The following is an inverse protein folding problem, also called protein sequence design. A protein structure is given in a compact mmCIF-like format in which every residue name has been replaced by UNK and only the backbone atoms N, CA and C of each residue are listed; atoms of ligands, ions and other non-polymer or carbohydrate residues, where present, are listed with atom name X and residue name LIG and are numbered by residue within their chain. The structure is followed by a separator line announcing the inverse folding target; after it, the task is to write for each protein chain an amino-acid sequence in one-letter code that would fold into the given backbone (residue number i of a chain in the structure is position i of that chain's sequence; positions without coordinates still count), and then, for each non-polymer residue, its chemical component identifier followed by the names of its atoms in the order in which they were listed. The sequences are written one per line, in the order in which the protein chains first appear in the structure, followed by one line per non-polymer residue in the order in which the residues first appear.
data_IF_505922649846
#
_entry.id   IF_505922649846
#
_cell.length_a   1.000
_cell.length_b   1.000
_cell.length_c   1.000
_cell.angle_alpha   90.00
_cell.angle_beta   90.00
_cell.angle_gamma   90.00
#
_symmetry.space_group_name_H-M   'P 1'
#
loop_
_entity.id
_entity.type
_entity.pdbx_description
1 polymer ?
#
# COMPACT_ATOMS: atom_id res chain seq x y z
N UNK A 1 12.53 36.27 -3.26
CA UNK A 1 11.58 35.11 -3.58
C UNK A 1 11.09 34.08 -5.04
N UNK A 2 11.82 33.02 -4.64
CA UNK A 2 11.60 32.27 -5.87
C UNK A 2 10.41 31.45 -5.98
N UNK A 3 10.22 31.75 -7.24
CA UNK A 3 8.32 30.96 -8.19
C UNK A 3 8.21 29.63 -8.03
N UNK A 4 7.32 29.02 -7.31
CA UNK A 4 7.04 27.93 -7.38
C UNK A 4 7.52 26.99 -5.92
N UNK A 5 8.13 28.21 -5.15
CA UNK A 5 8.21 27.08 -3.98
C UNK A 5 7.71 28.16 -2.62
N UNK A 6 7.27 27.37 -2.21
CA UNK A 6 5.79 27.72 -0.72
C UNK A 6 6.77 27.33 1.09
N UNK A 7 7.22 27.94 1.80
CA UNK A 7 7.27 27.78 2.91
C UNK A 7 6.47 26.89 4.15
N UNK A 8 6.26 25.91 4.39
CA UNK A 8 5.51 25.15 5.32
C UNK A 8 6.11 24.79 6.22
N UNK A 9 5.16 25.28 7.76
CA UNK A 9 5.57 24.96 9.20
C UNK A 9 4.83 24.47 9.66
N UNK A 10 5.54 23.39 10.46
CA UNK A 10 4.51 22.16 11.20
C UNK A 10 5.08 22.57 12.51
N UNK A 11 4.44 22.24 13.79
CA UNK A 11 4.56 21.93 14.79
C UNK A 11 4.61 20.78 15.42
N UNK A 12 6.12 20.01 16.46
CA UNK A 12 6.35 19.04 16.21
C UNK A 12 7.00 18.32 17.54
N UNK A 13 6.37 17.65 18.12
CA UNK A 13 7.42 16.76 19.70
C UNK A 13 9.21 17.14 19.09
N UNK A 14 9.47 17.84 20.04
CA UNK A 14 11.05 17.77 20.27
C UNK A 14 11.71 16.46 19.96
N UNK A 15 11.42 15.68 20.54
CA UNK A 15 12.09 14.48 20.46
C UNK A 15 12.26 13.79 18.75
N UNK A 16 11.03 13.62 18.75
CA UNK A 16 10.76 13.12 17.08
C UNK A 16 11.42 13.92 16.29
N UNK A 17 11.58 15.36 16.44
CA UNK A 17 12.61 16.27 15.23
C UNK A 17 13.80 16.32 15.52
N UNK A 18 14.32 15.97 16.91
CA UNK A 18 15.60 15.44 17.36
C UNK A 18 15.99 14.30 16.56
N UNK A 19 15.30 13.21 16.91
CA UNK A 19 15.57 11.88 15.99
C UNK A 19 15.77 11.66 14.64
N UNK A 20 14.62 12.42 14.18
CA UNK A 20 14.65 13.00 12.74
C UNK A 20 15.98 13.48 11.88
N UNK A 21 16.44 14.35 12.57
CA UNK A 21 17.17 15.22 12.58
C UNK A 21 18.64 14.61 11.70
N UNK A 22 18.94 13.89 13.26
CA UNK A 22 20.20 13.16 13.80
C UNK A 22 20.26 12.07 12.55
N UNK A 23 19.26 11.00 11.82
CA UNK A 23 18.84 10.37 10.91
C UNK A 23 19.33 10.80 9.94
N UNK A 24 19.01 12.44 9.11
CA UNK A 24 19.22 12.95 8.34
C UNK A 24 20.78 12.86 7.97
N UNK A 25 21.62 13.73 9.50
CA UNK A 25 22.66 13.95 8.83
C UNK A 25 23.27 12.33 8.70
N UNK A 26 23.21 11.20 9.63
CA UNK A 26 24.24 9.90 9.46
C UNK A 26 23.83 9.80 7.87
N UNK A 27 22.66 10.20 7.58
CA UNK A 27 22.59 8.95 5.83
C UNK A 27 22.87 10.42 4.62
N UNK A 28 23.36 11.53 5.61
CA UNK A 28 24.02 13.09 4.62
C UNK A 28 23.05 13.72 3.66
N UNK A 29 21.91 13.63 4.11
CA UNK A 29 20.65 13.75 3.28
C UNK A 29 20.41 14.84 4.41
N UNK A 30 19.47 16.49 3.71
CA UNK A 30 18.83 17.41 4.28
C UNK A 30 17.34 16.85 4.67
N UNK A 31 16.42 17.32 5.68
CA UNK A 31 15.36 17.16 6.29
C UNK A 31 14.30 17.28 5.05
N UNK A 32 14.51 18.76 4.45
CA UNK A 32 14.16 19.21 3.49
C UNK A 32 13.93 18.60 2.11
N UNK A 33 14.99 17.90 1.71
CA UNK A 33 14.90 16.84 0.49
C UNK A 33 13.97 15.66 0.47
N UNK A 34 13.89 15.13 2.27
CA UNK A 34 13.55 14.05 2.79
C UNK A 34 11.82 14.09 2.77
N UNK A 35 11.43 15.38 2.84
CA UNK A 35 10.05 15.89 3.50
C UNK A 35 10.00 16.12 1.72
N UNK A 36 10.63 16.74 0.90
CA UNK A 36 9.93 17.08 -0.03
C UNK A 36 10.16 15.37 -1.35
N UNK A 37 10.34 14.69 -1.22
CA UNK A 37 10.38 13.34 -1.94
C UNK A 37 9.23 12.36 -0.65
N UNK A 38 8.72 12.72 -0.42
CA UNK A 38 7.82 12.13 0.85
C UNK A 38 6.17 13.10 0.43
N UNK A 39 6.04 14.53 0.12
CA UNK A 39 5.23 14.95 0.40
C UNK A 39 4.71 14.47 -1.74
N UNK A 40 5.51 14.54 -2.64
CA UNK A 40 5.76 14.32 -3.89
C UNK A 40 4.80 12.66 -4.16
N UNK A 41 5.52 11.60 -3.44
CA UNK A 41 4.99 10.13 -3.37
C UNK A 41 3.74 9.99 -2.39
N UNK A 42 3.49 11.24 -1.93
CA UNK A 42 2.57 11.04 -0.90
C UNK A 42 0.91 11.56 -1.82
N UNK A 43 0.37 11.48 -2.75
CA UNK A 43 -0.76 12.47 -3.41
C UNK A 43 -1.59 11.22 -4.47
N UNK A 44 -1.80 10.10 -3.54
CA UNK A 44 -2.24 9.28 -3.92
C UNK A 44 -4.11 9.44 -4.09
N UNK A 45 -4.47 10.10 -3.95
CA UNK A 45 -5.75 10.44 -3.63
C UNK A 45 -6.33 11.00 -5.48
N UNK A 46 -5.29 12.12 -6.04
CA UNK A 46 -5.26 12.67 -7.48
C UNK A 46 -4.72 11.66 -8.25
N UNK A 47 -3.90 11.00 -8.25
CA UNK A 47 -3.70 9.80 -9.10
C UNK A 47 -4.61 8.76 -9.47
N UNK A 48 -4.95 8.34 -7.87
CA UNK A 48 -6.04 7.51 -8.30
C UNK A 48 -7.06 7.47 -8.89
N UNK A 49 -7.66 9.36 -8.65
CA UNK A 49 -8.65 9.51 -9.59
C UNK A 49 -8.24 9.92 -11.20
N UNK A 50 -7.40 10.31 -11.84
CA UNK A 50 -6.63 9.79 -12.26
C UNK A 50 -6.51 8.43 -13.23
N UNK A 51 -6.37 8.03 -12.59
CA UNK A 51 -5.53 6.31 -12.52
C UNK A 51 -7.23 5.80 -13.78
N UNK A 52 -8.14 6.22 -12.86
CA UNK A 52 -9.69 5.64 -12.88
C UNK A 52 -11.01 6.32 -13.99
N UNK A 53 -10.24 7.81 -14.70
CA UNK A 53 -11.03 8.13 -15.61
C UNK A 53 -10.71 7.52 -17.27
N UNK A 54 -10.45 6.83 -16.98
CA UNK A 54 -10.45 6.07 -18.42
C UNK A 54 -10.78 4.53 -18.83
N UNK A 55 -10.91 4.03 -19.45
CA UNK A 55 -11.35 2.55 -19.35
C UNK A 55 -9.93 2.07 -19.22
N UNK A 56 -9.50 2.24 -19.72
CA UNK A 56 -7.47 1.42 -19.87
C UNK A 56 -7.09 1.85 -18.39
N UNK A 57 -7.55 2.95 -17.70
CA UNK A 57 -6.48 3.26 -16.44
C UNK A 57 -7.62 2.50 -15.48
N UNK A 58 -9.38 2.01 -15.79
CA UNK A 58 -9.78 1.37 -14.70
C UNK A 58 -9.28 -0.70 -14.85
N UNK A 59 -9.39 -0.54 -16.30
CA UNK A 59 -8.52 -2.27 -16.58
C UNK A 59 -6.92 -2.52 -15.62
N UNK A 60 -6.20 -1.02 -15.95
CA UNK A 60 -4.82 -1.27 -15.23
C UNK A 60 -4.89 -1.69 -13.73
N UNK A 61 -6.21 -0.13 -13.19
CA UNK A 61 -6.34 -0.60 -11.52
C UNK A 61 -6.75 -1.61 -11.27
N UNK A 62 -7.42 -2.56 -12.01
CA UNK A 62 -8.43 -3.61 -11.64
C UNK A 62 -6.93 -5.44 -11.22
N UNK A 63 -5.89 -4.63 -12.65
CA UNK A 63 -4.82 -5.36 -12.45
C UNK A 63 -4.39 -5.65 -11.52
N UNK A 64 -3.63 -4.35 -10.87
CA UNK A 64 -3.23 -4.00 -10.29
C UNK A 64 -3.75 -4.72 -8.75
N UNK A 65 -4.75 -4.84 -8.45
CA UNK A 65 -5.84 -5.14 -7.28
C UNK A 65 -5.92 -6.86 -7.29
N UNK A 66 -5.60 -7.47 -8.56
CA UNK A 66 -5.54 -8.72 -8.79
C UNK A 66 -4.24 -9.42 -8.49
N UNK A 67 -3.45 -8.60 -8.44
CA UNK A 67 -1.84 -8.83 -8.06
C UNK A 67 -1.53 -8.80 -6.65
N UNK A 68 -2.52 -7.67 -6.19
CA UNK A 68 -2.33 -7.50 -4.55
C UNK A 68 -3.29 -9.12 -3.98
N UNK A 69 -4.74 -9.42 -4.25
CA UNK A 69 -5.35 -10.49 -4.00
C UNK A 69 -4.62 -11.71 -4.14
N UNK A 70 -3.53 -11.70 -5.05
CA UNK A 70 -3.25 -12.76 -5.18
C UNK A 70 -1.63 -13.33 -4.42
N UNK A 71 -1.23 -12.37 -3.86
CA UNK A 71 -0.41 -12.24 -2.83
C UNK A 71 -0.99 -12.47 -1.45
N UNK A 72 -2.05 -11.50 -1.24
CA UNK A 72 -3.29 -11.83 0.07
C UNK A 72 -3.58 -13.34 -0.09
N UNK A 73 -4.22 -13.93 -1.13
CA UNK A 73 -4.69 -15.61 -0.83
C UNK A 73 -3.43 -16.66 -0.64
N UNK A 74 -2.19 -15.96 -1.19
CA UNK A 74 -0.58 -17.43 -0.77
C UNK A 74 -0.47 -16.93 0.50
N UNK A 75 -0.62 -15.72 1.22
CA UNK A 75 -0.43 -15.65 2.41
C UNK A 75 -1.29 -16.64 3.52
N UNK A 76 -2.78 -16.34 3.07
CA UNK A 76 -3.83 -17.44 3.82
C UNK A 76 -3.64 -18.81 3.25
N UNK A 77 -2.93 -19.25 2.40
CA UNK A 77 -3.19 -20.52 1.79
C UNK A 77 -1.72 -21.20 2.59
N UNK A 78 -0.80 -20.36 3.04
CA UNK A 78 0.27 -20.60 3.83
C UNK A 78 -0.20 -20.72 5.62
N UNK A 79 -0.91 -19.79 5.93
CA UNK A 79 -1.76 -19.52 7.03
C UNK A 79 -2.55 -20.90 6.88
N UNK A 80 -3.16 -21.44 6.59
CA UNK A 80 -4.23 -22.22 6.56
C UNK A 80 -3.11 -23.48 6.74
N UNK A 81 -2.27 -23.93 5.88
CA UNK A 81 -2.18 -25.14 6.01
C UNK A 81 -0.37 -25.17 6.95
N UNK A 82 -0.06 -24.03 7.73
CA UNK A 82 0.45 -24.74 9.07
C UNK A 82 -0.68 -24.27 10.13
N UNK A 83 -1.99 -24.27 10.02
CA UNK A 83 -3.12 -24.48 10.95
C UNK A 83 -2.29 -25.96 11.85
N UNK A 84 -2.65 -26.51 13.35
CA UNK A 84 -2.77 -27.44 13.68
C UNK A 84 -3.97 -28.18 13.31
N UNK A 85 -4.35 -29.81 13.10
CA UNK A 85 -5.48 -30.55 13.17
C UNK A 85 -6.22 -30.17 14.14
N UNK A 86 -6.17 -29.89 16.11
CA UNK A 86 -6.88 -29.54 16.41
C UNK A 86 -7.81 -28.58 16.49
N UNK A 87 -7.03 -27.62 15.55
CA UNK A 87 -8.18 -26.27 15.22
C UNK A 87 -8.51 -26.04 14.52
N UNK A 88 -9.25 -27.30 13.91
CA UNK A 88 -10.10 -27.52 12.67
C UNK A 88 -11.36 -26.59 12.06
N UNK A 89 -11.67 -26.21 12.73
CA UNK A 89 -12.50 -24.67 12.72
C UNK A 89 -11.66 -23.28 11.82
N UNK A 90 -10.59 -23.11 12.71
CA UNK A 90 -9.44 -22.31 11.94
C UNK A 90 -9.42 -22.02 10.55
N UNK A 91 -8.68 -23.99 10.46
CA UNK A 91 -8.59 -24.43 9.09
C UNK A 91 -9.56 -23.93 7.97
N UNK A 92 -11.01 -24.67 8.70
CA UNK A 92 -12.61 -24.42 7.76
C UNK A 92 -12.23 -23.14 7.07
N UNK A 93 -12.19 -22.28 8.29
CA UNK A 93 -12.38 -20.37 8.32
C UNK A 93 -11.06 -20.27 6.84
N UNK A 94 -10.30 -20.18 7.37
CA UNK A 94 -8.74 -20.27 6.23
C UNK A 94 -9.46 -20.53 4.64
N UNK A 95 -9.51 -22.37 5.12
CA UNK A 95 -9.88 -22.59 3.43
C UNK A 95 -10.65 -22.04 2.21
N UNK A 96 -12.04 -21.65 3.24
CA UNK A 96 -12.79 -20.99 2.92
C UNK A 96 -12.78 -19.24 2.72
N UNK A 97 -11.76 -18.56 3.27
CA UNK A 97 -11.66 -17.35 2.69
C UNK A 97 -10.35 -17.16 1.62
N UNK A 98 -9.94 -18.69 1.22
CA UNK A 98 -8.81 -18.73 -0.04
C UNK A 98 -9.93 -18.95 -1.14
N UNK A 99 -10.99 -19.98 -0.86
CA UNK A 99 -12.02 -20.18 -1.86
C UNK A 99 -12.67 -18.90 -2.29
N UNK A 100 -12.63 -17.73 -1.22
CA UNK A 100 -13.89 -16.72 -1.82
C UNK A 100 -12.70 -15.70 -2.64
N UNK A 101 -11.57 -15.93 -2.09
CA UNK A 101 -10.31 -15.03 -2.59
C UNK A 101 -10.50 -15.68 -4.05
N UNK A 102 -10.28 -16.69 -4.64
CA UNK A 102 -10.13 -16.94 -5.65
C UNK A 102 -11.21 -17.10 -6.21
N UNK A 103 -12.10 -17.36 -6.00
CA UNK A 103 -13.14 -17.18 -6.73
C UNK A 103 -13.55 -15.33 -7.42
N UNK A 104 -13.33 -14.86 -6.18
CA UNK A 104 -13.10 -13.09 -6.62
C UNK A 104 -12.39 -12.77 -7.35
N UNK A 105 -10.90 -12.81 -7.76
CA UNK A 105 -10.25 -12.87 -8.17
C UNK A 105 -10.55 -13.29 -9.91
N UNK A 106 -10.77 -14.90 -10.16
CA UNK A 106 -11.41 -15.42 -11.49
C UNK A 106 -12.70 -14.27 -11.80
N UNK A 107 -13.75 -13.94 -11.24
CA UNK A 107 -14.67 -12.90 -11.40
C UNK A 107 -13.74 -11.11 -11.79
N UNK A 108 -13.09 -11.11 -11.45
CA UNK A 108 -12.51 -9.89 -11.88
C UNK A 108 -11.64 -10.05 -12.95
N UNK A 109 -10.77 -10.91 -13.05
CA UNK A 109 -10.38 -11.40 -14.42
C UNK A 109 -11.10 -11.34 -15.67
N UNK A 110 -12.26 -11.76 -15.75
CA UNK A 110 -13.26 -11.75 -16.60
C UNK A 110 -14.05 -10.22 -16.72
N UNK A 111 -14.20 -9.75 -16.35
CA UNK A 111 -14.09 -7.97 -15.92
C UNK A 111 -13.75 -7.05 -17.48
N UNK A 112 -12.43 -7.79 -17.43
CA UNK A 112 -11.92 -6.90 -18.62
C UNK A 112 -11.54 -7.88 -19.61
#
# INVERSE_FOLDING_TARGET
MIDGVTQVKFTIESDIVSAFKARCAAEGVSMASVIRLWMATRQPAKDAKAKICTRPGRRRAVAEYIGLLNAVMEKEEQYRDLIPEQFAQRYEAADHACGQLAEAIELLEDAY
#
